data_IF_590892099359
#
_entry.id   IF_590892099359
#
_cell.length_a   1.000
_cell.length_b   1.000
_cell.length_c   1.000
_cell.angle_alpha   90.00
_cell.angle_beta   90.00
_cell.angle_gamma   90.00
#
_symmetry.space_group_name_H-M   'P 1'
#
loop_
_entity.id
_entity.type
_entity.pdbx_description
1 polymer ?
#
# COMPACT_ATOMS: atom_id res chain seq x y z
N UNK A 1 29.81 -12.28 -7.08
CA UNK A 1 31.17 -12.59 -6.24
C UNK A 1 30.80 -13.34 -4.99
N UNK A 2 31.32 -14.25 -5.00
CA UNK A 2 30.92 -15.50 -3.48
C UNK A 2 31.87 -15.06 -2.38
N UNK A 3 30.99 -15.59 -1.25
CA UNK A 3 31.90 -16.24 0.01
C UNK A 3 31.59 -15.11 1.22
N UNK A 4 30.36 -15.64 2.03
CA UNK A 4 31.01 -15.95 3.45
C UNK A 4 30.77 -17.03 4.19
N UNK A 5 31.62 -17.48 4.62
CA UNK A 5 31.24 -18.93 5.43
C UNK A 5 31.54 -18.26 6.79
N UNK A 6 30.50 -19.46 7.67
CA UNK A 6 30.14 -19.26 8.88
C UNK A 6 30.47 -20.78 9.54
N UNK A 7 31.15 -20.92 10.00
CA UNK A 7 31.51 -21.70 11.07
C UNK A 7 31.07 -21.89 12.30
N UNK A 8 30.51 -22.42 12.94
CA UNK A 8 30.15 -22.22 14.61
C UNK A 8 30.27 -24.03 15.23
N UNK A 9 31.36 -23.15 16.13
CA UNK A 9 32.08 -25.03 17.32
C UNK A 9 31.10 -25.43 18.08
N UNK A 10 30.80 -26.88 17.39
CA UNK A 10 30.16 -27.85 18.19
C UNK A 10 30.53 -27.74 19.54
N UNK A 11 29.06 -27.73 20.89
CA UNK A 11 29.94 -28.53 22.37
C UNK A 11 29.13 -29.83 22.29
N UNK A 12 29.95 -31.30 22.49
CA UNK A 12 28.81 -32.46 22.57
C UNK A 12 28.39 -32.88 23.62
N UNK A 13 27.19 -33.13 24.03
CA UNK A 13 26.63 -33.79 25.10
C UNK A 13 25.61 -35.60 24.55
N UNK A 14 26.20 -36.42 25.64
CA UNK A 14 25.82 -37.76 25.34
C UNK A 14 23.96 -37.59 25.70
N UNK A 15 23.22 -38.46 25.15
CA UNK A 15 22.28 -39.09 25.76
C UNK A 15 20.95 -39.59 24.92
N UNK A 16 20.88 -40.83 24.25
CA UNK A 16 19.82 -41.26 23.98
C UNK A 16 19.57 -41.34 23.01
N UNK A 17 19.49 -42.15 21.89
CA UNK A 17 19.21 -42.51 20.71
C UNK A 17 17.39 -42.86 19.88
N UNK A 18 17.01 -41.65 19.52
CA UNK A 18 15.91 -41.84 19.25
C UNK A 18 16.08 -42.24 17.75
N UNK A 19 15.36 -43.19 16.71
CA UNK A 19 15.41 -43.14 15.56
C UNK A 19 15.39 -41.70 14.86
N UNK A 20 15.64 -40.59 14.35
CA UNK A 20 15.43 -39.55 13.72
C UNK A 20 15.27 -39.80 12.54
N UNK A 21 13.72 -40.00 12.43
CA UNK A 21 13.13 -39.34 11.05
C UNK A 21 13.94 -38.13 10.06
N UNK A 22 14.50 -38.46 9.33
CA UNK A 22 15.71 -36.93 8.67
C UNK A 22 14.37 -36.38 8.14
N UNK A 23 14.43 -35.10 9.15
CA UNK A 23 13.96 -33.69 8.62
C UNK A 23 14.89 -33.31 7.18
N UNK A 24 14.49 -33.52 5.98
CA UNK A 24 14.76 -32.31 5.24
C UNK A 24 14.44 -31.33 5.56
N UNK A 25 15.75 -30.83 5.61
CA UNK A 25 15.75 -29.60 5.89
C UNK A 25 15.56 -28.92 4.29
N UNK A 26 14.62 -28.43 4.06
CA UNK A 26 13.77 -27.62 3.03
C UNK A 26 14.91 -26.20 2.81
N UNK A 27 15.66 -26.04 1.92
CA UNK A 27 15.90 -24.95 2.37
C UNK A 27 15.46 -24.20 0.89
N UNK A 28 14.59 -23.72 1.68
CA UNK A 28 13.23 -22.32 0.70
C UNK A 28 14.06 -21.41 0.57
N UNK A 29 15.53 -21.45 0.10
CA UNK A 29 15.97 -20.54 -0.74
C UNK A 29 14.60 -20.06 -1.83
N UNK A 30 13.73 -18.84 -1.27
CA UNK A 30 12.83 -18.36 -2.47
C UNK A 30 13.45 -17.01 -2.22
N UNK A 31 14.76 -16.66 -2.97
CA UNK A 31 14.86 -15.24 -3.15
C UNK A 31 13.08 -14.60 -3.36
N UNK A 32 12.75 -13.99 -2.26
CA UNK A 32 11.18 -12.98 -2.74
C UNK A 32 11.27 -12.26 -2.77
N UNK A 33 11.44 -12.05 -3.94
CA UNK A 33 11.44 -10.81 -5.44
C UNK A 33 10.32 -10.04 -4.79
N UNK A 34 10.86 -8.75 -4.53
CA UNK A 34 10.50 -7.99 -3.75
C UNK A 34 9.30 -7.35 -4.93
N UNK A 35 7.82 -7.89 -4.89
CA UNK A 35 6.58 -7.75 -5.56
C UNK A 35 6.23 -6.42 -6.14
N UNK A 36 6.15 -6.14 -7.03
CA UNK A 36 5.34 -4.79 -8.04
C UNK A 36 4.33 -4.50 -7.30
N UNK A 37 4.51 -3.01 -6.93
CA UNK A 37 2.91 -2.39 -6.63
C UNK A 37 2.27 -1.33 -7.66
N UNK A 38 0.82 -1.80 -8.04
CA UNK A 38 0.48 -1.15 -9.05
C UNK A 38 -1.03 -0.21 -8.06
N UNK A 39 -0.96 1.38 -8.00
CA UNK A 39 -2.05 1.52 -7.56
C UNK A 39 -2.83 2.31 -8.38
N UNK A 40 -4.05 1.74 -8.86
CA UNK A 40 -5.09 2.92 -10.07
C UNK A 40 -6.15 3.70 -8.69
N UNK A 41 -6.22 4.91 -9.39
CA UNK A 41 -6.92 5.54 -8.57
C UNK A 41 -7.96 6.20 -9.73
N UNK A 42 -9.38 5.85 -10.12
CA UNK A 42 -9.93 6.79 -10.48
C UNK A 42 -10.13 8.10 -9.89
N UNK A 43 -10.97 9.28 -10.27
CA UNK A 43 -11.45 10.50 -10.16
C UNK A 43 -12.85 10.34 -10.21
N UNK A 44 -13.88 10.91 -9.10
CA UNK A 44 -15.40 10.40 -9.39
C UNK A 44 -15.77 9.36 -9.81
N UNK A 45 -15.13 8.41 -10.06
CA UNK A 45 -15.57 7.03 -10.04
C UNK A 45 -17.06 6.99 -9.19
N UNK A 46 -18.27 6.64 -9.53
CA UNK A 46 -19.07 5.87 -8.74
C UNK A 46 -19.17 4.34 -8.56
N UNK A 47 -19.23 3.89 -7.71
CA UNK A 47 -19.59 2.55 -7.96
C UNK A 47 -20.22 1.33 -8.75
N UNK A 48 -21.61 2.05 -9.01
CA UNK A 48 -22.44 1.90 -10.20
C UNK A 48 -21.85 1.72 -11.76
N UNK A 49 -20.30 2.58 -11.75
CA UNK A 49 -19.67 2.68 -12.87
C UNK A 49 -18.83 1.69 -13.87
N UNK A 50 -18.95 0.65 -12.33
CA UNK A 50 -17.97 -0.29 -12.85
C UNK A 50 -18.68 -2.22 -12.98
N UNK A 51 -17.97 -2.77 -14.24
CA UNK A 51 -18.94 -3.89 -14.56
C UNK A 51 -18.83 -4.95 -13.41
N UNK A 52 -17.51 -4.68 -12.88
CA UNK A 52 -17.52 -5.89 -11.15
C UNK A 52 -18.87 -5.44 -10.10
N UNK A 53 -19.39 -4.40 -10.32
CA UNK A 53 -20.23 -4.00 -9.31
C UNK A 53 -21.53 -4.02 -9.96
N UNK A 54 -21.87 -4.48 -11.10
CA UNK A 54 -22.85 -4.50 -11.72
C UNK A 54 -23.60 -3.15 -12.98
N UNK A 55 -22.38 -2.50 -13.56
CA UNK A 55 -22.47 -1.64 -14.41
C UNK A 55 -23.05 -2.35 -15.93
N UNK A 56 -23.40 -1.43 -15.92
CA UNK A 56 -23.79 -1.45 -17.73
C UNK A 56 -22.63 -1.01 -18.73
N UNK A 57 -21.79 -0.27 -18.11
CA UNK A 57 -20.69 0.26 -19.02
C UNK A 57 -19.37 -1.11 -18.84
N UNK A 58 -19.04 -1.00 -20.11
CA UNK A 58 -17.96 -1.94 -20.67
C UNK A 58 -16.57 -2.08 -20.00
N UNK A 59 -16.23 -2.42 -19.03
CA UNK A 59 -14.75 -1.74 -18.44
C UNK A 59 -14.40 -3.74 -18.47
N UNK A 60 -13.78 -4.18 -19.33
CA UNK A 60 -13.86 -5.97 -19.11
C UNK A 60 -12.21 -5.95 -18.50
N UNK A 61 -11.19 -5.17 -18.90
CA UNK A 61 -9.88 -4.93 -17.93
C UNK A 61 -10.18 -5.19 -16.64
N UNK A 62 -10.83 -3.83 -15.92
CA UNK A 62 -10.79 -3.75 -14.19
C UNK A 62 -12.04 -5.23 -14.25
N UNK A 63 -12.77 -5.81 -14.75
CA UNK A 63 -13.80 -6.59 -14.33
C UNK A 63 -12.72 -8.07 -14.88
N UNK A 64 -11.77 -8.23 -15.56
CA UNK A 64 -10.63 -9.28 -15.29
C UNK A 64 -9.94 -9.28 -13.95
N UNK A 65 -9.37 -8.29 -13.81
CA UNK A 65 -8.98 -8.00 -12.61
C UNK A 65 -9.82 -8.36 -11.16
N UNK A 66 -10.92 -7.90 -11.32
CA UNK A 66 -11.68 -8.40 -10.23
C UNK A 66 -12.02 -9.73 -9.70
N UNK A 67 -12.46 -10.51 -11.09
CA UNK A 67 -12.52 -12.09 -10.94
C UNK A 67 -11.58 -12.72 -10.42
N UNK A 68 -9.84 -12.22 -10.26
CA UNK A 68 -8.97 -12.85 -10.45
C UNK A 68 -8.33 -12.20 -9.15
N UNK A 69 -8.87 -11.15 -8.68
CA UNK A 69 -8.68 -10.65 -7.18
C UNK A 69 -9.79 -10.45 -5.85
N UNK A 70 -9.49 -9.85 -5.06
CA UNK A 70 -10.40 -9.31 -3.88
C UNK A 70 -11.58 -8.25 -4.18
N UNK A 71 -12.60 -8.38 -4.15
CA UNK A 71 -13.19 -7.31 -3.78
C UNK A 71 -13.87 -6.96 -2.68
N UNK A 72 -13.76 -5.28 -2.72
CA UNK A 72 -14.51 -4.92 -1.23
C UNK A 72 -15.66 -4.23 -1.77
N UNK A 73 -16.81 -4.75 -1.05
CA UNK A 73 -18.00 -3.62 -0.98
C UNK A 73 -18.51 -3.17 -0.33
N UNK A 74 -17.52 -2.52 0.85
CA UNK A 74 -17.61 -1.62 2.08
C UNK A 74 -16.17 -1.06 2.28
N UNK A 75 -15.41 -0.46 1.02
CA UNK A 75 -14.78 0.43 1.19
C UNK A 75 -15.18 2.24 1.52
N UNK A 76 -14.30 2.51 2.22
CA UNK A 76 -14.69 4.42 2.07
C UNK A 76 -13.77 4.73 1.92
N UNK A 77 -14.33 6.06 1.39
CA UNK A 77 -13.39 7.25 0.85
C UNK A 77 -13.68 8.15 1.19
N UNK A 78 -13.11 9.78 1.96
CA UNK A 78 -13.51 10.52 1.71
C UNK A 78 -14.20 11.11 1.07
N UNK A 79 -15.40 11.60 0.85
CA UNK A 79 -16.01 12.76 -0.02
C UNK A 79 -15.21 13.57 -0.95
N UNK A 80 -14.20 14.11 -0.95
CA UNK A 80 -12.69 15.08 -1.23
C UNK A 80 -11.72 14.09 -2.12
N UNK A 81 -11.64 14.67 -2.95
CA UNK A 81 -10.37 13.68 -3.59
C UNK A 81 -9.10 13.98 -2.98
N UNK A 82 -8.58 15.12 -2.87
CA UNK A 82 -7.44 15.70 -2.14
C UNK A 82 -7.33 14.95 -0.83
N UNK A 83 -8.42 14.70 0.02
CA UNK A 83 -8.43 14.52 1.72
C UNK A 83 -8.34 12.86 1.22
N UNK A 84 -9.17 11.96 0.60
CA UNK A 84 -8.72 11.02 0.26
C UNK A 84 -7.33 10.37 -0.07
N UNK A 85 -6.95 10.87 -1.32
CA UNK A 85 -5.33 10.80 -1.66
C UNK A 85 -4.46 11.32 -0.35
N UNK A 86 -4.86 12.25 0.78
CA UNK A 86 -3.81 12.32 1.64
C UNK A 86 -4.20 11.11 2.78
N UNK A 87 -4.96 10.42 2.89
CA UNK A 87 -5.22 9.39 3.84
C UNK A 87 -4.93 8.21 3.27
N UNK A 88 -5.10 8.20 1.90
CA UNK A 88 -4.46 6.80 0.68
C UNK A 88 -3.28 6.69 0.93
N UNK A 89 -2.35 7.72 0.98
CA UNK A 89 -1.10 7.16 0.60
C UNK A 89 -0.11 7.85 2.22
N UNK A 90 -0.61 8.01 3.45
CA UNK A 90 -0.21 7.96 4.28
C UNK A 90 -0.36 7.26 5.44
N UNK A 91 -1.84 6.69 4.87
CA UNK A 91 -2.69 5.95 6.09
C UNK A 91 -2.92 6.71 7.71
N UNK A 92 -2.55 7.89 7.23
CA UNK A 92 -3.21 9.02 8.61
C UNK A 92 -4.53 9.36 8.75
N UNK A 93 -5.14 10.09 9.73
CA UNK A 93 -6.03 10.40 9.61
C UNK A 93 -5.73 12.26 8.52
N UNK A 94 -6.96 12.51 8.22
CA UNK A 94 -6.76 13.66 7.56
C UNK A 94 -6.62 15.12 8.26
N UNK A 95 -6.50 15.44 9.19
CA UNK A 95 -6.18 16.11 10.00
C UNK A 95 -4.85 16.22 10.88
N UNK A 96 -4.40 14.73 10.50
CA UNK A 96 -3.02 14.54 10.91
C UNK A 96 -2.39 15.61 9.73
N UNK A 97 -2.26 15.47 8.91
CA UNK A 97 -1.51 15.23 7.53
C UNK A 97 -2.01 16.66 6.82
N UNK A 98 -2.85 17.17 7.49
CA UNK A 98 -3.15 18.83 7.24
C UNK A 98 -3.93 19.23 6.39
N UNK A 99 -5.11 18.01 5.96
CA UNK A 99 -5.77 17.66 4.78
C UNK A 99 -7.17 17.81 5.70
N UNK A 100 -7.71 18.18 6.77
CA UNK A 100 -8.82 18.55 7.77
C UNK A 100 -10.03 19.72 7.25
N UNK A 101 -9.25 20.28 6.11
CA UNK A 101 -10.10 20.94 5.24
C UNK A 101 -9.15 21.31 3.41
N UNK A 102 -9.88 21.50 2.46
CA UNK A 102 -9.56 21.15 1.24
C UNK A 102 -9.72 22.24 0.57
N UNK A 103 -10.68 23.20 0.92
CA UNK A 103 -10.75 24.96 0.49
C UNK A 103 -11.17 25.70 1.27
N UNK A 104 -10.70 26.53 1.76
CA UNK A 104 -10.99 27.71 2.62
C UNK A 104 -12.13 28.37 2.37
N UNK A 105 -12.82 28.81 1.02
CA UNK A 105 -13.81 28.83 0.18
C UNK A 105 -14.79 28.53 1.16
N UNK A 106 -15.02 27.17 1.34
CA UNK A 106 -15.89 26.58 2.08
C UNK A 106 -15.60 26.37 3.60
N UNK A 107 -14.62 26.59 3.91
CA UNK A 107 -14.75 26.79 5.74
C UNK A 107 -13.75 27.87 6.21
N UNK A 108 -14.08 28.82 5.79
CA UNK A 108 -13.55 30.03 6.38
C UNK A 108 -12.99 29.91 7.82
N UNK A 109 -13.63 29.58 8.51
CA UNK A 109 -12.90 29.84 10.21
C UNK A 109 -11.56 27.94 10.55
N UNK A 110 -11.89 27.75 9.26
CA UNK A 110 -10.54 27.02 9.67
C UNK A 110 -8.77 27.44 9.23
N UNK A 111 -9.05 28.41 8.25
CA UNK A 111 -7.65 29.03 7.86
C UNK A 111 -6.76 29.18 8.97
N UNK A 112 -5.50 29.04 8.63
CA UNK A 112 -4.43 28.73 9.66
C UNK A 112 -4.36 27.69 11.02
N UNK A 113 -5.16 27.05 11.12
CA UNK A 113 -5.66 26.37 12.31
C UNK A 113 -4.33 24.99 11.92
N UNK A 114 -3.56 23.97 12.58
CA UNK A 114 -3.32 23.05 12.38
C UNK A 114 -3.83 22.30 11.88
N UNK A 115 -3.40 21.48 11.03
CA UNK A 115 -4.38 20.26 10.81
C UNK A 115 -5.42 20.54 9.39
N UNK A 116 -5.10 21.89 9.17
CA UNK A 116 -6.40 21.95 8.05
C UNK A 116 -5.63 23.10 7.04
N UNK A 117 -4.40 22.65 6.53
CA UNK A 117 -3.39 23.34 6.12
C UNK A 117 -3.67 23.52 4.41
N UNK A 118 -4.90 22.86 4.07
CA UNK A 118 -5.33 22.70 2.85
C UNK A 118 -4.50 22.04 1.56
N UNK A 119 -3.09 20.75 2.21
CA UNK A 119 -1.96 20.70 1.69
C UNK A 119 -1.21 19.05 2.66
N UNK A 120 -1.10 18.62 1.83
CA UNK A 120 -0.30 17.51 2.51
C UNK A 120 1.07 17.80 3.36
N UNK A 121 1.09 17.97 4.58
CA UNK A 121 2.30 18.30 5.31
C UNK A 121 3.42 18.08 5.43
N UNK A 122 4.69 19.00 6.12
CA UNK A 122 6.18 18.17 5.32
C UNK A 122 5.81 17.27 6.91
N UNK A 123 5.21 17.19 7.75
CA UNK A 123 5.40 16.24 8.85
C UNK A 123 4.26 14.92 8.31
N UNK A 124 3.76 14.69 7.23
CA UNK A 124 3.14 13.20 6.60
C UNK A 124 4.50 12.75 5.76
N UNK A 125 4.81 11.32 6.47
CA UNK A 125 5.46 10.54 5.57
C UNK A 125 4.56 9.46 4.28
N UNK A 126 4.57 9.73 3.34
CA UNK A 126 4.10 8.93 2.20
C UNK A 126 4.83 7.26 2.08
N UNK A 127 3.41 6.59 1.64
CA UNK A 127 3.99 4.50 1.51
C UNK A 127 4.83 5.15 0.09
N UNK A 128 5.43 6.41 -0.66
CA UNK A 128 6.41 5.91 -1.69
C UNK A 128 7.70 6.43 -1.26
N UNK A 129 7.74 7.42 -0.41
CA UNK A 129 8.75 7.86 0.61
C UNK A 129 9.34 6.33 1.21
N UNK A 130 8.68 5.95 1.99
CA UNK A 130 9.28 4.44 2.72
C UNK A 130 9.56 3.38 1.48
N UNK A 131 9.09 3.18 0.50
CA UNK A 131 9.16 1.98 -0.66
C UNK A 131 10.24 2.24 -1.14
N UNK A 132 10.38 3.96 -1.69
CA UNK A 132 11.44 4.06 -2.15
C UNK A 132 12.89 3.92 -1.02
N UNK A 133 12.99 4.19 0.24
CA UNK A 133 13.82 3.85 1.33
C UNK A 133 13.94 2.21 1.58
N UNK A 134 12.61 1.21 1.40
CA UNK A 134 12.87 0.32 0.73
C UNK A 134 13.53 -0.64 -0.60
N UNK A 135 14.16 0.27 -1.33
CA UNK A 135 14.93 -0.15 -2.53
C UNK A 135 13.75 -0.07 -4.17
N UNK A 136 12.53 0.23 -3.65
CA UNK A 136 11.61 0.48 -4.70
C UNK A 136 11.83 1.89 -5.53
N UNK A 137 11.92 1.38 -6.85
CA UNK A 137 11.37 2.78 -7.71
C UNK A 137 10.27 3.31 -8.42
N UNK A 138 9.81 4.47 -7.84
CA UNK A 138 8.84 5.00 -7.55
C UNK A 138 8.40 5.77 -9.00
N UNK A 139 7.38 5.63 -9.22
CA UNK A 139 6.76 6.35 -10.54
C UNK A 139 5.28 6.71 -10.20
N UNK A 140 4.52 8.19 -10.99
CA UNK A 140 3.34 8.67 -10.84
C UNK A 140 3.16 8.88 -12.07
N UNK A 141 1.93 8.57 -12.63
CA UNK A 141 1.65 8.96 -14.15
C UNK A 141 -0.21 9.32 -13.75
N UNK A 142 -0.16 10.80 -14.38
CA UNK A 142 -1.65 11.42 -13.97
C UNK A 142 -2.03 11.50 -15.11
N UNK A 143 -2.74 10.45 -15.85
CA UNK A 143 -3.85 10.71 -17.15
C UNK A 143 -4.66 11.93 -16.71
N UNK A 144 -4.48 12.89 -17.38
CA UNK A 144 -5.41 13.97 -17.60
C UNK A 144 -5.28 15.21 -18.73
N UNK A 145 -6.14 15.95 -19.37
CA UNK A 145 -6.28 16.98 -20.59
C UNK A 145 -5.41 17.85 -19.83
#
# INVERSE_FOLDING_TARGET
MKNRIVISLGLVAPFIAYPAIGAASAEATSEQSQPNILLIVGDDIGMGDLQPFGSEISTPTLNSLAQEGIRFNNFHASPVSSVTRGQLFTGANSIEVGLGSFDYSIYPPSKGKKGYEGYLTKDAVTIAELLRDSGYNTYTLVSGT
#
